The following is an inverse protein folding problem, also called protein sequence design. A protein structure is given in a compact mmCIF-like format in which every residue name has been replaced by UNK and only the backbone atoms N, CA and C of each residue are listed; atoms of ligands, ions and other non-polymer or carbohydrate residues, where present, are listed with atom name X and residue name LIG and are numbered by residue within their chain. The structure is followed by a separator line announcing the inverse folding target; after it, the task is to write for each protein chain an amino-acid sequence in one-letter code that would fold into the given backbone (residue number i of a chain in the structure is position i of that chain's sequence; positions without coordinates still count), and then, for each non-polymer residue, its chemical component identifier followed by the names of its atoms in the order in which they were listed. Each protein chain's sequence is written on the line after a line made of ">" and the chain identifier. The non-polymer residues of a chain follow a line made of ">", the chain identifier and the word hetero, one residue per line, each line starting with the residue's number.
data_IF_660395026705
#
_entry.id   IF_660395026705
#
_cell.length_a   1.000
_cell.length_b   1.000
_cell.length_c   1.000
_cell.angle_alpha   90.00
_cell.angle_beta   90.00
_cell.angle_gamma   90.00
#
_symmetry.space_group_name_H-M   'P 1'
#
loop_
_entity.id
_entity.type
_entity.pdbx_description
1 polymer ?
#
# COMPACT_ATOMS: atom_id res chain seq x y z
N UNK A 1 -3.19 23.11 -0.18
CA UNK A 1 -4.60 22.28 -0.31
C UNK A 1 -4.40 20.78 -0.42
N UNK A 2 -5.29 20.17 0.51
CA UNK A 2 -5.81 18.73 0.62
C UNK A 2 -6.90 18.25 0.55
N UNK A 3 -7.00 17.43 0.07
CA UNK A 3 -8.19 16.81 -0.47
C UNK A 3 -8.32 15.40 0.16
N UNK A 4 -8.94 15.29 1.61
CA UNK A 4 -8.97 13.96 2.54
C UNK A 4 -9.78 13.15 1.44
N UNK A 5 -9.60 11.89 0.68
CA UNK A 5 -10.53 11.13 0.05
C UNK A 5 -9.73 9.70 0.09
N UNK A 6 -10.50 8.54 -0.03
CA UNK A 6 -9.76 7.37 0.04
C UNK A 6 -9.08 7.04 -1.45
N UNK A 7 -8.19 6.27 -1.77
CA UNK A 7 -8.05 6.42 -3.26
C UNK A 7 -8.42 6.00 -4.05
N UNK A 8 -9.11 4.68 -3.92
CA UNK A 8 -10.79 3.84 -4.40
C UNK A 8 -11.52 4.74 -4.64
N UNK A 9 -11.85 5.95 -4.26
CA UNK A 9 -12.60 6.93 -4.35
C UNK A 9 -12.55 7.99 -5.44
N UNK A 10 -11.32 8.15 -5.75
CA UNK A 10 -10.82 9.21 -6.49
C UNK A 10 -11.21 9.36 -7.92
N UNK A 11 -11.39 8.32 -8.55
CA UNK A 11 -11.99 7.99 -10.27
C UNK A 11 -13.66 8.76 -9.81
N UNK A 12 -14.14 8.26 -9.02
CA UNK A 12 -15.59 9.11 -8.48
C UNK A 12 -15.47 10.77 -8.52
N UNK A 13 -14.75 11.18 -8.00
CA UNK A 13 -14.42 12.72 -8.28
C UNK A 13 -14.78 13.50 -10.10
N UNK A 14 -14.02 12.41 -10.65
CA UNK A 14 -14.14 12.79 -12.35
C UNK A 14 -15.49 12.30 -12.81
N UNK A 15 -15.75 10.57 -12.71
CA UNK A 15 -16.72 10.44 -13.22
C UNK A 15 -18.19 11.21 -12.99
N UNK A 16 -18.39 11.89 -11.57
CA UNK A 16 -19.55 12.57 -11.12
C UNK A 16 -18.86 13.45 -11.53
N UNK A 17 -18.29 14.30 -12.56
CA UNK A 17 -18.05 15.65 -12.55
C UNK A 17 -18.08 16.24 -11.02
N UNK A 18 -17.68 15.86 -9.83
CA UNK A 18 -17.35 17.04 -8.66
C UNK A 18 -15.48 17.78 -9.14
N UNK A 19 -14.88 17.36 -9.22
CA UNK A 19 -13.82 17.95 -9.64
C UNK A 19 -13.35 17.48 -11.22
N UNK A 20 -14.15 18.57 -11.82
CA UNK A 20 -14.23 18.77 -13.44
C UNK A 20 -12.33 18.63 -13.93
N UNK A 21 -12.16 17.94 -15.05
CA UNK A 21 -10.57 18.07 -15.41
C UNK A 21 -11.38 19.19 -16.88
N UNK A 22 -9.99 20.01 -16.99
CA UNK A 22 -9.83 20.41 -18.20
C UNK A 22 -8.64 19.78 -19.71
N UNK A 23 -7.71 19.45 -18.72
CA UNK A 23 -6.86 18.87 -19.06
C UNK A 23 -5.95 17.55 -18.53
N UNK A 24 -5.72 16.52 -18.89
CA UNK A 24 -5.22 15.19 -18.58
C UNK A 24 -3.60 15.71 -19.50
N UNK A 25 -2.49 15.95 -18.84
CA UNK A 25 -1.02 15.38 -19.17
C UNK A 25 -0.16 13.82 -18.77
N UNK A 26 -0.28 13.10 -19.58
CA UNK A 26 0.05 11.76 -19.71
C UNK A 26 1.15 11.11 -20.05
N UNK A 27 1.95 10.07 -19.48
CA UNK A 27 3.06 9.31 -20.30
C UNK A 27 2.61 8.29 -20.78
N UNK A 28 3.08 7.62 -21.93
CA UNK A 28 2.74 6.53 -22.68
C UNK A 28 3.74 5.70 -23.11
N UNK A 29 3.52 4.58 -23.13
CA UNK A 29 4.35 3.66 -24.18
C UNK A 29 4.04 4.17 -25.74
N UNK A 30 4.90 3.67 -27.11
CA UNK A 30 4.23 3.79 -28.35
C UNK A 30 3.41 2.68 -28.58
N UNK A 31 2.37 3.42 -29.54
CA UNK A 31 1.59 2.82 -30.00
C UNK A 31 1.99 1.22 -30.61
N UNK A 32 0.90 0.11 -30.47
CA UNK A 32 1.05 -0.93 -31.07
C UNK A 32 0.65 -0.66 -32.50
N UNK A 33 0.80 -2.06 -33.33
CA UNK A 33 0.04 -2.00 -34.41
C UNK A 33 -1.45 -1.40 -35.01
N UNK A 34 -2.62 -1.51 -33.33
CA UNK A 34 -3.61 -1.56 -33.33
C UNK A 34 -4.04 0.24 -33.17
N UNK A 35 -2.73 1.20 -33.37
CA UNK A 35 -2.58 2.33 -32.31
C UNK A 35 -3.02 2.18 -31.09
N UNK A 36 -2.78 1.45 -30.37
CA UNK A 36 -2.81 1.69 -28.56
C UNK A 36 -1.37 1.87 -28.27
N UNK A 37 -1.49 2.65 -27.16
CA UNK A 37 -0.70 3.02 -26.40
C UNK A 37 -0.75 2.69 -24.85
N UNK A 38 0.16 2.32 -24.00
CA UNK A 38 0.10 1.80 -22.75
C UNK A 38 0.37 2.96 -21.84
N UNK A 39 -0.27 3.11 -20.90
CA UNK A 39 0.01 4.02 -19.55
C UNK A 39 1.24 3.10 -18.46
N UNK A 40 1.19 1.93 -18.91
CA UNK A 40 2.67 1.42 -18.28
C UNK A 40 2.64 1.30 -16.72
N UNK A 41 3.63 2.35 -16.22
CA UNK A 41 3.59 2.61 -14.50
C UNK A 41 2.31 2.78 -13.78
N UNK A 42 1.67 3.61 -14.41
CA UNK A 42 0.50 4.04 -13.94
C UNK A 42 -0.78 4.06 -14.44
N UNK A 43 -1.72 3.60 -13.66
CA UNK A 43 -2.91 3.17 -13.95
C UNK A 43 -4.20 4.41 -12.91
N UNK A 44 -3.78 3.77 -11.73
CA UNK A 44 -4.42 4.58 -10.26
C UNK A 44 -5.68 5.59 -10.47
N UNK A 45 -5.55 6.69 -10.66
CA UNK A 45 -6.51 7.62 -10.82
C UNK A 45 -6.15 8.17 -12.38
N UNK A 46 -5.20 8.10 -13.17
CA UNK A 46 -4.86 8.32 -14.34
C UNK A 46 -6.20 8.16 -15.86
N UNK A 47 -6.37 6.54 -15.46
CA UNK A 47 -7.36 6.00 -16.15
C UNK A 47 -8.64 6.98 -15.96
N UNK A 48 -8.96 7.26 -14.89
CA UNK A 48 -10.36 8.44 -14.90
C UNK A 48 -10.01 9.21 -15.17
N UNK A 49 -8.54 10.41 -15.32
CA UNK A 49 -8.80 11.23 -15.76
C UNK A 49 -8.54 11.26 -17.44
N UNK A 50 -8.06 10.09 -18.02
CA UNK A 50 -8.01 9.61 -19.87
C UNK A 50 -9.53 9.24 -19.83
N UNK A 51 -10.61 9.17 -19.08
CA UNK A 51 -12.58 8.78 -19.54
C UNK A 51 -12.81 10.68 -19.55
N UNK A 52 -12.40 11.21 -18.58
CA UNK A 52 -13.54 12.01 -17.91
C UNK A 52 -12.44 14.06 -18.76
N UNK A 53 -11.23 14.04 -18.69
CA UNK A 53 -10.80 15.02 -19.33
C UNK A 53 -11.52 15.17 -20.42
N UNK A 54 -11.10 16.96 -20.40
CA UNK A 54 -11.67 17.64 -22.13
C UNK A 54 -10.94 17.73 -22.93
N UNK A 55 -9.49 17.37 -22.48
CA UNK A 55 -8.35 17.57 -23.19
C UNK A 55 -7.10 16.07 -22.65
N UNK A 56 -6.32 15.90 -23.85
CA UNK A 56 -5.29 14.57 -23.11
C UNK A 56 -4.20 15.07 -24.29
N UNK A 57 -3.04 15.57 -23.41
CA UNK A 57 -1.94 15.52 -23.77
C UNK A 57 -0.87 14.10 -23.65
N UNK A 58 -0.06 13.60 -24.46
CA UNK A 58 0.87 12.42 -23.51
C UNK A 58 1.99 13.09 -23.97
N UNK A 59 3.13 12.99 -23.66
CA UNK A 59 4.41 11.89 -23.58
C UNK A 59 4.25 10.75 -24.24
N UNK A 60 5.01 10.21 -25.65
CA UNK A 60 5.23 9.02 -25.91
C UNK A 60 6.99 8.69 -25.94
N UNK A 61 7.26 7.73 -24.66
CA UNK A 61 8.20 7.50 -24.22
C UNK A 61 9.03 5.73 -24.61
N UNK A 62 9.68 5.81 -25.21
CA UNK A 62 9.95 4.01 -25.28
C UNK A 62 10.35 3.21 -24.32
N UNK A 63 10.80 3.79 -23.22
CA UNK A 63 11.38 3.63 -21.91
C UNK A 63 9.74 2.96 -21.00
N UNK A 64 8.60 3.72 -21.56
CA UNK A 64 7.45 3.48 -20.84
C UNK A 64 7.06 1.94 -21.01
N UNK A 65 6.81 1.14 -20.02
CA UNK A 65 6.41 -0.87 -20.41
C UNK A 65 5.18 -0.74 -20.72
N UNK A 66 4.88 -1.16 -21.85
CA UNK A 66 3.55 -1.60 -22.58
C UNK A 66 2.67 -2.88 -21.24
N UNK A 67 2.07 -2.26 -20.11
CA UNK A 67 1.77 -3.19 -19.14
C UNK A 67 0.59 -3.73 -19.39
N UNK A 68 -0.04 -4.59 -19.53
CA UNK A 68 -1.21 -5.20 -19.77
C UNK A 68 -2.40 -4.64 -18.33
N UNK A 69 -3.67 -4.52 -18.92
CA UNK A 69 -4.96 -4.63 -17.93
C UNK A 69 -5.67 -3.41 -18.54
N UNK A 70 -5.72 -2.74 -17.54
CA UNK A 70 -6.63 -1.34 -17.77
C UNK A 70 -5.68 0.35 -18.58
N UNK A 71 -4.78 -0.07 -19.05
CA UNK A 71 -3.41 0.68 -19.40
C UNK A 71 -3.77 1.05 -21.02
N UNK A 72 -4.24 0.25 -21.31
CA UNK A 72 -4.27 0.59 -23.01
C UNK A 72 -5.18 2.01 -22.92
N UNK A 73 -4.49 3.24 -24.14
CA UNK A 73 -5.22 4.46 -24.91
C UNK A 73 -4.96 4.42 -26.08
N UNK A 74 -6.19 4.21 -26.98
CA UNK A 74 -6.28 4.58 -28.52
C UNK A 74 -5.47 6.39 -28.91
N UNK A 75 -4.50 6.30 -30.20
CA UNK A 75 -3.99 7.35 -29.74
C UNK A 75 -5.16 8.39 -30.84
N UNK A 76 -6.58 7.99 -31.11
CA UNK A 76 -7.49 8.99 -31.02
C UNK A 76 -7.96 9.32 -30.16
N UNK A 77 -7.53 9.02 -28.85
CA UNK A 77 -8.06 9.83 -27.30
C UNK A 77 -6.99 10.93 -27.34
N UNK A 78 -6.09 10.87 -27.89
CA UNK A 78 -4.79 12.09 -27.87
C UNK A 78 -5.11 13.42 -28.52
N UNK A 79 -5.33 14.47 -27.75
CA UNK A 79 -5.32 15.55 -28.59
C UNK A 79 -3.91 16.34 -29.22
N UNK A 80 -2.86 16.13 -28.52
CA UNK A 80 -1.77 16.60 -28.81
C UNK A 80 -0.92 15.04 -28.00
N UNK A 81 0.61 15.34 -28.76
CA UNK A 81 1.46 14.63 -28.03
C UNK A 81 3.08 15.23 -28.34
N UNK A 82 3.97 14.83 -27.27
CA UNK A 82 5.22 14.53 -28.06
C UNK A 82 6.07 13.39 -27.79
N UNK A 83 6.71 13.01 -28.75
CA UNK A 83 7.93 11.83 -28.91
C UNK A 83 9.18 12.45 -27.94
N UNK A 84 9.13 12.10 -26.83
CA UNK A 84 10.82 12.20 -25.74
C UNK A 84 10.99 11.04 -25.47
N UNK A 85 11.98 10.31 -25.14
CA UNK A 85 12.54 9.33 -24.79
C UNK A 85 13.43 9.69 -23.60
N UNK A 86 13.27 9.00 -22.26
CA UNK A 86 14.18 9.56 -20.88
C UNK A 86 13.41 8.48 -19.94
N UNK A 87 14.70 8.34 -19.35
CA UNK A 87 14.63 7.09 -18.05
C UNK A 87 13.61 7.43 -17.68
N UNK A 88 12.77 6.28 -16.80
CA UNK A 88 11.58 6.22 -15.96
C UNK A 88 12.51 6.65 -14.76
N UNK A 89 11.61 7.65 -13.81
CA UNK A 89 11.65 7.60 -12.16
C UNK A 89 12.30 6.03 -11.71
N UNK A 90 13.66 5.92 -11.10
CA UNK A 90 13.54 4.42 -10.34
C UNK A 90 13.60 5.11 -8.78
N UNK A 91 13.45 3.77 -7.75
CA UNK A 91 13.19 4.02 -6.72
C UNK A 91 13.69 2.34 -6.18
N UNK A 92 15.21 2.39 -5.31
CA UNK A 92 15.94 1.68 -4.24
C UNK A 92 15.98 1.72 -3.22
N UNK A 93 15.63 1.31 -2.30
CA UNK A 93 15.44 1.55 -0.61
C UNK A 93 16.24 0.46 -0.35
N UNK A 94 17.07 -0.65 -1.05
CA UNK A 94 18.05 -1.71 -0.40
C UNK A 94 19.02 -0.85 0.26
N UNK A 95 19.71 0.67 0.34
CA UNK A 95 20.86 1.16 1.13
C UNK A 95 19.92 1.46 2.37
N UNK A 96 18.69 1.69 2.42
CA UNK A 96 18.38 2.87 3.89
C UNK A 96 17.63 0.97 4.88
N UNK A 97 17.90 0.41 4.59
CA UNK A 97 17.10 -0.99 4.92
C UNK A 97 17.99 -1.09 6.63
N UNK A 98 17.48 -0.67 7.76
CA UNK A 98 18.20 -1.06 9.26
C UNK A 98 17.82 -2.36 9.65
N UNK A 99 18.30 -2.95 10.40
CA UNK A 99 18.17 -4.36 11.13
C UNK A 99 17.02 -4.38 11.99
N UNK A 100 16.34 -2.53 12.48
CA UNK A 100 14.80 -2.74 12.59
C UNK A 100 13.60 -3.15 11.34
N UNK A 101 14.07 -2.96 10.23
CA UNK A 101 13.16 -3.52 9.54
C UNK A 101 13.30 -4.53 9.36
N UNK A 102 14.34 -5.37 8.98
CA UNK A 102 14.55 -6.87 8.86
C UNK A 102 14.23 -7.73 10.39
N UNK A 103 13.85 -7.26 11.62
CA UNK A 103 13.05 -7.99 12.06
C UNK A 103 11.39 -7.59 12.00
N UNK A 104 11.07 -6.09 11.83
CA UNK A 104 9.71 -5.99 11.62
C UNK A 104 9.43 -7.03 10.36
N UNK A 105 10.13 -6.94 9.95
CA UNK A 105 9.93 -7.54 8.55
C UNK A 105 9.70 -9.71 8.48
N UNK A 106 10.27 -9.90 9.57
CA UNK A 106 10.61 -11.15 10.05
C UNK A 106 9.13 -11.76 10.60
N UNK A 107 9.39 -10.58 11.83
CA UNK A 107 7.76 -10.54 12.59
C UNK A 107 6.32 -11.35 11.69
N UNK A 108 6.66 -10.34 10.36
CA UNK A 108 5.30 -10.10 9.43
C UNK A 108 5.17 -11.10 8.75
N UNK A 109 6.48 -11.73 8.69
CA UNK A 109 6.42 -13.16 7.62
C UNK A 109 6.07 -14.12 8.04
N UNK A 110 5.90 -14.20 9.55
CA UNK A 110 5.50 -15.53 10.58
C UNK A 110 3.78 -15.54 10.13
N UNK A 111 3.46 -13.80 9.95
CA UNK A 111 2.07 -14.09 10.32
C UNK A 111 1.45 -14.49 8.99
N UNK A 112 2.05 -14.78 7.82
CA UNK A 112 1.99 -14.80 6.76
C UNK A 112 1.68 -15.81 6.54
N UNK A 113 0.33 -17.07 6.06
CA UNK A 113 0.23 -18.20 5.68
C UNK A 113 0.75 -18.54 3.81
N UNK A 114 0.95 -19.86 4.11
CA UNK A 114 1.21 -20.42 2.68
C UNK A 114 -0.13 -20.19 2.01
N UNK A 115 -0.53 -19.55 0.55
CA UNK A 115 -1.65 -19.43 -0.01
C UNK A 115 -2.43 -17.96 0.22
N UNK A 116 -1.48 -17.41 0.99
CA UNK A 116 -1.99 -15.87 1.17
C UNK A 116 -1.61 -14.75 0.14
N UNK A 117 -3.00 -13.80 0.20
CA UNK A 117 -2.78 -12.73 -0.97
C UNK A 117 -2.30 -12.10 -0.27
N UNK A 118 -1.34 -10.97 -1.06
CA UNK A 118 -0.95 -9.96 0.19
C UNK A 118 -0.92 -8.86 -0.53
N UNK A 119 -1.73 -7.49 0.16
CA UNK A 119 -1.22 -5.93 -0.70
C UNK A 119 -0.28 -5.74 0.92
N UNK A 120 0.85 -4.69 0.19
CA UNK A 120 2.01 -3.94 1.01
C UNK A 120 2.57 -2.99 -0.14
N UNK A 121 2.99 -1.93 0.43
CA UNK A 121 3.45 -0.62 0.09
C UNK A 121 4.83 -0.47 -0.09
N UNK A 122 5.43 0.54 -0.58
CA UNK A 122 6.95 0.48 -0.98
C UNK A 122 7.64 0.95 0.36
N UNK A 123 8.77 0.57 0.54
CA UNK A 123 9.69 1.42 1.48
C UNK A 123 10.68 0.09 2.48
N UNK A 124 11.64 0.24 3.01
CA UNK A 124 12.36 -0.49 3.76
C UNK A 124 11.78 -1.47 4.55
N UNK A 125 11.05 -1.52 5.13
CA UNK A 125 9.99 -2.81 5.89
C UNK A 125 9.33 -3.67 4.58
N UNK A 126 8.47 -3.13 4.10
CA UNK A 126 7.79 -3.83 2.97
C UNK A 126 9.03 -4.49 2.32
N UNK A 127 10.03 -4.00 1.48
CA UNK A 127 10.87 -4.99 1.20
C UNK A 127 11.71 -6.06 2.02
N UNK A 128 11.71 -5.89 3.34
CA UNK A 128 12.42 -6.73 4.24
C UNK A 128 11.17 -8.06 4.61
N UNK A 129 10.04 -7.48 4.54
CA UNK A 129 8.81 -8.48 4.55
C UNK A 129 9.11 -9.72 2.96
N UNK A 130 8.97 -9.23 2.22
CA UNK A 130 9.12 -9.65 0.80
C UNK A 130 10.07 -10.25 0.42
N UNK A 131 11.50 -10.13 1.50
CA UNK A 131 12.79 -10.99 1.52
C UNK A 131 12.59 -11.94 2.73
N UNK A 132 11.74 -12.11 3.48
CA UNK A 132 11.13 -12.71 4.49
C UNK A 132 9.99 -13.90 4.21
N UNK A 133 9.50 -13.99 2.74
CA UNK A 133 8.63 -14.81 2.02
C UNK A 133 9.08 -15.55 1.46
N UNK A 134 10.98 -15.55 0.81
CA UNK A 134 11.33 -16.47 0.19
C UNK A 134 11.37 -17.85 0.51
N UNK A 135 10.81 -18.57 1.23
CA UNK A 135 10.46 -19.86 1.65
C UNK A 135 8.95 -20.61 1.57
N UNK A 136 8.39 -18.99 1.47
CA UNK A 136 6.53 -19.29 1.57
C UNK A 136 6.41 -19.96 0.25
N UNK A 137 5.48 -20.70 0.19
CA UNK A 137 4.24 -21.22 -1.22
C UNK A 137 3.37 -20.63 -1.79
N UNK A 138 3.18 -20.40 -2.80
CA UNK A 138 1.64 -20.48 -3.32
C UNK A 138 1.32 -18.91 -2.97
N UNK A 139 2.02 -18.13 -2.79
CA UNK A 139 1.68 -16.45 -2.40
C UNK A 139 0.77 -16.02 -3.83
N UNK A 140 0.01 -14.93 -3.36
CA UNK A 140 -0.41 -14.22 -4.58
C UNK A 140 -0.52 -12.44 -4.07
N UNK A 141 -0.72 -11.96 -5.09
CA UNK A 141 -0.86 -10.35 -5.04
C UNK A 141 -1.70 -9.44 -5.93
N UNK A 142 -2.25 -8.91 -4.50
CA UNK A 142 -3.51 -8.14 -5.25
C UNK A 142 -3.46 -7.06 -4.02
N UNK A 143 -2.31 -6.15 -5.01
CA UNK A 143 -1.82 -4.93 -4.20
C UNK A 143 -2.07 -3.49 -4.30
N UNK A 144 -2.49 -2.69 -3.96
CA UNK A 144 -2.26 -1.27 -5.00
C UNK A 144 -1.01 -0.72 -5.13
N UNK A 145 0.04 -1.61 -5.02
CA UNK A 145 1.45 -1.05 -6.10
C UNK A 145 2.07 -2.70 -5.71
N UNK A 146 3.29 -2.47 -6.64
CA UNK A 146 4.00 -3.64 -6.96
C UNK A 146 5.62 -2.76 -7.10
N UNK A 147 6.89 -3.95 -6.50
CA UNK A 147 8.01 -3.26 -6.69
C UNK A 147 9.13 -4.54 -6.83
N UNK A 148 10.53 -4.10 -6.91
CA UNK A 148 11.33 -5.29 -7.49
C UNK A 148 11.34 -6.61 -6.50
N UNK A 149 11.10 -6.46 -5.05
CA UNK A 149 10.53 -7.70 -4.54
C UNK A 149 9.72 -8.72 -4.65
N UNK A 150 8.51 -7.81 -5.32
CA UNK A 150 7.08 -9.16 -6.23
C UNK A 150 7.49 -9.59 -7.40
N UNK A 151 8.35 -9.07 -8.23
CA UNK A 151 9.32 -9.64 -8.60
C UNK A 151 10.26 -10.67 -8.81
N UNK A 152 10.77 -10.03 -7.63
CA UNK A 152 11.91 -11.84 -7.01
C UNK A 152 11.31 -13.00 -6.72
N UNK A 153 10.22 -12.72 -6.07
CA UNK A 153 9.18 -13.68 -5.77
C UNK A 153 8.61 -14.46 -7.01
N UNK A 154 7.55 -13.46 -7.40
CA UNK A 154 7.91 -14.40 -9.14
C UNK A 154 8.55 -14.82 -9.95
N UNK A 155 9.48 -14.42 -10.09
CA UNK A 155 10.98 -15.38 -10.38
C UNK A 155 11.35 -16.71 -9.88
N UNK A 156 11.45 -16.38 -8.24
CA UNK A 156 11.28 -17.70 -7.35
C UNK A 156 9.79 -18.75 -7.71
N UNK A 157 9.20 -18.57 -8.14
CA UNK A 157 7.65 -19.06 -7.68
C UNK A 157 7.07 -19.46 -6.71
N UNK A 158 7.87 -18.77 -5.98
CA UNK A 158 6.96 -18.23 -4.65
C UNK A 158 5.11 -17.75 -4.63
N UNK A 159 5.52 -17.11 -5.82
CA UNK A 159 4.07 -16.04 -6.09
C UNK A 159 3.69 -16.72 -7.13
N UNK A 160 2.46 -17.69 -7.19
CA UNK A 160 2.13 -18.09 -8.54
C UNK A 160 0.54 -17.64 -8.75
N UNK A 161 -0.56 -16.91 -7.97
CA UNK A 161 -1.48 -15.89 -7.91
C UNK A 161 -2.62 -17.29 -7.74
N UNK A 162 -1.96 -18.65 -7.80
CA UNK A 162 -3.01 -19.46 -8.26
C UNK A 162 -4.63 -19.71 -7.41
N UNK A 163 -4.48 -19.10 -6.17
CA UNK A 163 -5.58 -19.29 -5.21
C UNK A 163 -6.51 -18.00 -5.40
N UNK A 164 -6.17 -17.14 -6.21
CA UNK A 164 -6.83 -16.00 -6.36
C UNK A 164 -8.05 -16.16 -6.78
N UNK A 165 -9.08 -15.57 -6.40
CA UNK A 165 -11.01 -15.54 -7.17
C UNK A 165 -10.93 -14.36 -7.87
N UNK A 166 -9.67 -13.24 -8.11
CA UNK A 166 -9.85 -12.44 -9.52
C UNK A 166 -8.72 -12.53 -10.28
N UNK A 167 -9.05 -12.93 -11.01
CA UNK A 167 -7.52 -12.73 -12.29
C UNK A 167 -7.11 -13.31 -11.81
N UNK A 168 -7.03 -15.40 -11.60
CA UNK A 168 -5.62 -16.35 -10.86
C UNK A 168 -4.74 -16.28 -11.62
N UNK A 169 -3.43 -16.42 -11.43
CA UNK A 169 -2.39 -16.56 -12.16
C UNK A 169 -1.91 -15.58 -12.48
N UNK A 170 -2.51 -14.19 -12.07
CA UNK A 170 -1.70 -12.92 -13.00
C UNK A 170 -1.84 -12.05 -11.24
N UNK A 171 -0.38 -11.33 -11.07
CA UNK A 171 -0.24 -10.07 -10.11
C UNK A 171 -1.36 -9.21 -10.33
N UNK A 172 -2.15 -8.35 -9.97
CA UNK A 172 -2.58 -7.03 -10.22
C UNK A 172 -2.35 -5.99 -9.46
N UNK A 173 -1.88 -5.05 -9.99
CA UNK A 173 -1.74 -3.94 -8.80
C UNK A 173 -2.20 -2.52 -9.55
N UNK A 174 -2.03 -1.40 -9.23
CA UNK A 174 -2.79 0.15 -9.84
C UNK A 174 -1.52 0.91 -10.33
N UNK A 175 -0.46 1.19 -9.79
CA UNK A 175 0.42 1.37 -10.24
C UNK A 175 2.03 0.49 -9.66
N UNK A 176 3.32 1.10 -10.73
CA UNK A 176 4.36 0.11 -10.80
C UNK A 176 5.07 0.87 -10.27
N UNK A 177 6.19 0.42 -9.41
CA UNK A 177 7.41 1.71 -9.14
C UNK A 177 8.54 0.82 -8.48
N UNK A 178 9.77 1.05 -8.94
CA UNK A 178 11.02 0.21 -8.42
C UNK A 178 12.04 0.62 -9.92
N UNK A 179 13.03 -0.51 -9.58
CA UNK A 179 14.20 0.06 -10.44
C UNK A 179 13.81 -0.41 -12.01
N UNK A 180 14.44 0.13 -13.05
CA UNK A 180 14.80 -0.34 -14.58
C UNK A 180 14.32 -2.05 -14.77
N UNK A 181 15.06 -2.85 -13.71
CA UNK A 181 14.49 -4.14 -13.86
C UNK A 181 13.21 -4.76 -13.57
N UNK A 182 12.58 -3.98 -12.97
CA UNK A 182 11.02 -4.19 -12.53
C UNK A 182 10.19 -3.47 -14.08
N UNK A 183 11.12 -2.46 -14.43
CA UNK A 183 9.64 -1.82 -15.82
C UNK A 183 9.69 -2.90 -16.80
N UNK A 184 11.66 -3.24 -17.44
CA UNK A 184 12.08 -4.74 -17.70
C UNK A 184 10.96 -5.74 -18.06
N UNK A 185 10.85 -6.02 -16.80
CA UNK A 185 9.69 -7.07 -16.00
C UNK A 185 8.32 -7.18 -16.75
N UNK A 186 8.04 -6.33 -16.44
CA UNK A 186 6.29 -5.80 -16.50
C UNK A 186 6.41 -5.35 -17.86
N UNK A 187 6.92 -4.93 -18.73
CA UNK A 187 7.14 -4.91 -20.40
C UNK A 187 6.43 -5.85 -20.86
N UNK A 188 4.93 -6.34 -21.19
CA UNK A 188 4.47 -6.70 -22.11
C UNK A 188 4.22 -8.17 -21.37
N UNK A 189 3.71 -8.21 -19.83
CA UNK A 189 4.20 -9.48 -19.36
C UNK A 189 2.84 -9.89 -18.80
N UNK A 190 2.40 -11.02 -19.30
CA UNK A 190 0.39 -11.23 -19.23
C UNK A 190 0.62 -11.96 -17.88
N UNK A 191 1.20 -12.02 -16.96
CA UNK A 191 1.36 -12.45 -15.67
C UNK A 191 1.42 -10.97 -14.66
N UNK A 192 1.46 -9.56 -15.29
CA UNK A 192 1.00 -8.51 -14.58
C UNK A 192 0.02 -7.61 -15.45
N UNK A 193 -1.33 -7.27 -14.43
CA UNK A 193 -2.28 -6.30 -14.93
C UNK A 193 -2.21 -4.86 -14.02
N UNK A 194 -1.90 -4.28 -14.48
CA UNK A 194 -2.15 -3.06 -13.80
C UNK A 194 -4.05 -2.43 -14.58
N UNK A 195 -4.46 -2.31 -13.28
CA UNK A 195 -6.23 -1.85 -13.08
C UNK A 195 -6.43 -0.89 -12.59
N UNK A 196 -7.63 -0.21 -12.61
CA UNK A 196 -8.63 0.73 -12.37
C UNK A 196 -7.98 0.79 -10.53
N UNK A 197 -7.79 2.18 -9.99
CA UNK A 197 -7.84 2.34 -8.69
C UNK A 197 -9.48 1.55 -7.92
N UNK A 198 -10.36 1.93 -8.55
CA UNK A 198 -11.56 2.06 -8.29
C UNK A 198 -11.85 -0.05 -7.95
N UNK A 199 -11.31 -0.71 -8.82
CA UNK A 199 -10.98 -1.83 -8.69
C UNK A 199 -10.13 -2.78 -7.60
N UNK A 200 -9.11 -2.16 -8.00
CA UNK A 200 -7.63 -2.61 -6.99
C UNK A 200 -7.98 -2.49 -5.79
N UNK A 201 -8.72 -1.42 -5.27
CA UNK A 201 -8.99 -0.53 -3.93
C UNK A 201 -10.39 -0.61 -3.66
N UNK A 202 -10.89 -1.13 -3.86
CA UNK A 202 -12.29 -1.80 -3.87
C UNK A 202 -12.47 -2.97 -2.59
N UNK A 203 -12.75 -2.63 -1.42
CA UNK A 203 -13.02 -3.42 -0.17
C UNK A 203 -13.59 -4.77 -0.79
N UNK A 204 -15.04 -4.79 -1.89
CA UNK A 204 -15.54 -5.57 -2.20
C UNK A 204 -15.22 -6.72 -3.15
N UNK A 205 -14.06 -5.80 -3.73
CA UNK A 205 -12.97 -6.53 -4.67
C UNK A 205 -12.27 -7.65 -3.45
N UNK A 206 -10.90 -6.99 -2.76
CA UNK A 206 -10.59 -7.06 -1.93
C UNK A 206 -10.56 -8.22 -0.78
N UNK A 207 -11.65 -8.55 -0.15
CA UNK A 207 -12.44 -9.32 0.52
C UNK A 207 -12.29 -10.83 0.07
N UNK A 208 -12.17 -11.05 -1.51
CA UNK A 208 -12.91 -12.48 -2.35
C UNK A 208 -11.24 -12.84 -2.11
N UNK A 209 -10.32 -12.37 -2.39
CA UNK A 209 -8.93 -12.59 -2.30
C UNK A 209 -8.85 -13.67 -1.07
N UNK A 210 -8.78 -14.60 -1.02
CA UNK A 210 -8.54 -15.48 0.14
C UNK A 210 -7.43 -15.45 0.97
N UNK A 211 -7.68 -15.61 2.50
CA UNK A 211 -6.06 -14.99 3.43
C UNK A 211 -5.70 -13.60 3.09
N UNK A 212 -6.35 -12.63 2.83
CA UNK A 212 -5.88 -11.00 2.28
C UNK A 212 -5.15 -10.78 3.41
N UNK A 213 -3.79 -10.51 3.67
CA UNK A 213 -2.93 -10.10 3.95
C UNK A 213 -2.65 -8.76 3.36
N UNK A 214 -3.25 -7.20 4.39
CA UNK A 214 -2.78 -6.51 4.30
C UNK A 214 -1.83 -5.42 5.10
N UNK A 215 -0.68 -5.04 4.37
CA UNK A 215 0.48 -4.73 5.45
C UNK A 215 0.83 -3.16 5.07
N UNK A 216 0.64 -2.17 6.01
CA UNK A 216 0.54 -0.96 5.48
C UNK A 216 1.02 -0.30 6.68
N UNK A 217 2.07 0.73 7.06
CA UNK A 217 2.72 1.47 7.76
C UNK A 217 2.26 2.50 8.48
N UNK A 218 2.48 2.83 9.64
CA UNK A 218 2.05 3.78 10.65
C UNK A 218 2.83 5.00 10.62
N UNK A 219 2.58 5.94 11.05
CA UNK A 219 3.74 7.22 11.74
C UNK A 219 3.39 7.31 13.41
N UNK A 220 2.11 6.87 13.85
CA UNK A 220 1.98 6.47 15.94
C UNK A 220 0.57 6.08 15.25
N UNK A 221 0.92 5.36 16.50
CA UNK A 221 -0.31 4.24 17.39
C UNK A 221 -0.35 5.08 18.67
N UNK A 222 -1.90 5.17 19.27
CA UNK A 222 -1.86 5.32 20.46
C UNK A 222 -2.74 4.26 21.53
N UNK A 223 -2.61 4.68 22.55
CA UNK A 223 -3.09 3.42 23.23
C UNK A 223 -3.99 3.03 23.43
N UNK A 224 -5.38 3.36 22.31
CA UNK A 224 -6.74 3.24 22.45
C UNK A 224 -6.83 2.11 21.02
N UNK A 225 -5.57 2.27 20.39
CA UNK A 225 -5.66 1.63 19.20
C UNK A 225 -5.85 2.67 17.81
N UNK A 226 -5.91 4.04 18.13
CA UNK A 226 -6.02 5.00 16.60
C UNK A 226 -4.95 4.94 15.70
N UNK A 227 -4.68 5.43 14.70
CA UNK A 227 -3.64 5.11 13.79
C UNK A 227 -3.22 6.39 13.25
N UNK A 228 -2.66 7.14 13.06
CA UNK A 228 -2.07 8.35 12.13
C UNK A 228 -0.87 7.80 11.52
N UNK A 229 -1.50 8.15 9.98
CA UNK A 229 -0.39 7.55 8.63
C UNK A 229 -0.05 8.44 8.12
N UNK A 230 -0.85 10.11 8.02
CA UNK A 230 -0.77 10.78 6.68
C UNK A 230 -0.39 12.17 7.06
N UNK A 231 0.25 12.51 8.25
CA UNK A 231 0.49 13.58 8.95
C UNK A 231 1.27 13.70 10.51
N UNK A 232 1.83 15.01 10.72
CA UNK A 232 2.48 14.78 12.46
C UNK A 232 2.32 16.43 13.19
N UNK A 233 1.02 15.57 14.05
CA UNK A 233 0.05 16.66 14.53
C UNK A 233 -0.51 17.15 13.32
N UNK A 234 -0.53 18.86 13.21
CA UNK A 234 -0.85 19.51 12.08
C UNK A 234 -0.04 19.50 10.68
N UNK A 235 0.87 19.50 11.05
CA UNK A 235 2.02 19.26 9.60
C UNK A 235 1.04 18.04 8.61
N UNK A 236 0.90 18.28 7.53
CA UNK A 236 0.48 16.97 5.96
C UNK A 236 1.52 16.41 5.75
N UNK A 237 1.95 15.24 5.76
CA UNK A 237 3.05 14.68 5.50
C UNK A 237 2.97 13.75 4.09
N UNK A 238 1.21 13.19 4.07
CA UNK A 238 1.49 12.13 2.87
C UNK A 238 -0.37 12.32 3.00
N UNK A 239 -0.67 11.35 2.18
CA UNK A 239 -1.81 11.03 2.14
C UNK A 239 -2.63 9.75 2.85
N UNK A 240 -4.28 9.89 2.90
CA UNK A 240 -5.47 8.78 3.19
C UNK A 240 -4.67 7.14 2.46
N UNK A 241 -4.61 7.55 1.21
CA UNK A 241 -4.32 6.39 0.32
C UNK A 241 -4.71 5.66 0.32
N UNK A 242 -4.52 4.18 -0.11
CA UNK A 242 -5.67 2.70 -0.49
C UNK A 242 -5.11 2.06 1.26
N UNK A 243 -4.84 2.56 2.29
CA UNK A 243 -4.36 1.98 3.44
C UNK A 243 -5.89 1.41 4.24
N UNK A 244 -6.84 2.29 3.93
CA UNK A 244 -7.81 1.74 4.73
C UNK A 244 -8.82 0.68 4.18
N UNK A 245 -8.82 1.11 2.61
CA UNK A 245 -9.54 -0.11 1.44
C UNK A 245 -8.97 -1.51 2.24
N UNK A 246 -7.60 -1.29 1.92
CA UNK A 246 -6.83 -3.07 2.43
C UNK A 246 -6.76 -2.94 3.57
N UNK A 247 -7.16 -2.64 4.87
CA UNK A 247 -7.15 -2.91 6.11
C UNK A 247 -8.58 -3.36 6.12
N UNK A 248 -9.75 -2.75 5.77
CA UNK A 248 -10.94 -3.12 5.82
C UNK A 248 -11.29 -4.09 4.97
N UNK A 249 -10.75 -4.45 3.86
CA UNK A 249 -10.81 -5.56 2.54
C UNK A 249 -10.79 -7.06 3.52
N UNK A 250 -9.14 -6.52 3.95
CA UNK A 250 -8.72 -7.82 4.48
C UNK A 250 -8.83 -8.11 5.76
N UNK A 251 -9.69 -7.26 6.77
CA UNK A 251 -9.82 -7.94 7.79
C UNK A 251 -11.41 -8.30 7.78
N UNK A 252 -12.15 -8.59 6.54
CA UNK A 252 -13.53 -9.39 6.14
C UNK A 252 -13.17 -10.47 5.27
N UNK A 253 -11.95 -10.33 4.90
CA UNK A 253 -11.44 -11.99 3.99
C UNK A 253 -11.54 -12.77 4.73
N UNK A 254 -11.76 -14.43 4.70
CA UNK A 254 -11.66 -15.21 5.04
C UNK A 254 -10.14 -15.75 5.38
N UNK A 255 -10.07 -15.39 7.07
CA UNK A 255 -8.93 -15.79 7.41
C UNK A 255 -7.63 -14.58 7.18
N UNK A 256 -8.05 -13.67 6.50
CA UNK A 256 -7.65 -12.41 6.27
C UNK A 256 -7.05 -11.89 7.54
N UNK A 257 -5.65 -11.24 7.24
CA UNK A 257 -4.81 -10.07 8.10
C UNK A 257 -4.47 -9.08 8.09
N UNK A 258 -4.89 -8.12 8.52
CA UNK A 258 -5.08 -6.48 8.29
C UNK A 258 -3.63 -6.26 9.74
N UNK A 259 -2.56 -6.00 9.22
CA UNK A 259 -1.23 -5.86 9.49
C UNK A 259 -0.66 -4.67 9.31
N UNK A 260 -0.71 -3.40 10.66
CA UNK A 260 0.27 -2.33 10.60
C UNK A 260 1.45 -2.55 11.09
N UNK A 261 2.33 -2.04 10.48
CA UNK A 261 3.97 -2.15 10.89
C UNK A 261 4.56 -1.07 11.51
N UNK A 262 5.25 -0.55 12.24
CA UNK A 262 5.68 1.06 12.90
C UNK A 262 7.06 0.29 14.12
N UNK A 263 8.03 1.14 13.72
CA UNK A 263 9.34 1.27 14.52
C UNK A 263 8.90 1.44 15.68
N UNK A 264 9.14 1.21 16.99
CA UNK A 264 8.86 1.35 18.39
C UNK A 264 9.41 3.14 18.49
N UNK A 265 10.23 3.20 17.72
CA UNK A 265 10.67 5.02 18.20
C UNK A 265 10.87 5.49 16.30
N UNK A 266 11.33 6.70 16.66
CA UNK A 266 12.26 7.25 15.58
C UNK A 266 13.48 7.28 15.85
N UNK A 267 14.16 7.05 14.65
CA UNK A 267 16.01 7.67 14.85
C UNK A 267 16.66 8.75 15.95
N UNK A 268 15.54 9.48 16.36
CA UNK A 268 15.45 10.54 17.61
C UNK A 268 15.49 10.15 18.81
N UNK A 269 14.95 8.75 19.28
CA UNK A 269 14.38 7.78 19.92
C UNK A 269 12.92 9.01 20.91
N UNK A 270 12.20 9.47 19.28
CA UNK A 270 10.99 9.79 20.22
C UNK A 270 9.69 8.13 19.69
N UNK A 271 8.91 7.93 21.12
CA UNK A 271 8.19 7.28 20.59
C UNK A 271 7.32 7.33 19.46
N UNK A 272 6.83 5.87 18.62
CA UNK A 272 5.79 5.95 17.91
C UNK A 272 4.49 5.48 18.43
N UNK A 273 4.79 4.48 19.23
CA UNK A 273 3.66 3.98 19.99
C UNK A 273 3.57 5.53 21.52
N UNK A 274 1.68 6.03 21.38
CA UNK A 274 1.75 7.09 21.94
C UNK A 274 0.71 7.00 22.95
N UNK A 275 0.55 7.75 23.94
CA UNK A 275 -0.70 7.66 24.93
C UNK A 275 -1.58 7.94 24.58
N UNK A 276 -1.42 9.12 23.24
CA UNK A 276 -2.56 9.83 22.65
C UNK A 276 -1.88 10.84 21.54
N UNK A 277 -2.66 10.27 20.11
CA UNK A 277 -2.34 10.87 18.82
C UNK A 277 -1.64 12.72 19.48
N UNK A 278 -0.94 13.20 18.60
CA UNK A 278 -0.22 14.52 18.40
C UNK A 278 -1.92 15.79 18.24
N UNK A 279 -2.05 16.05 19.13
CA UNK A 279 -2.88 17.51 18.19
C UNK A 279 -2.97 17.85 17.11
N UNK A 280 -4.19 18.03 16.14
CA UNK A 280 -4.39 18.09 15.22
C UNK A 280 -4.33 17.04 14.16
N UNK A 281 -3.34 15.57 14.45
CA UNK A 281 -3.06 14.28 13.95
C UNK A 281 -4.51 13.66 12.97
N UNK A 282 -4.21 13.64 11.91
CA UNK A 282 -5.50 12.97 11.14
C UNK A 282 -5.61 11.56 11.59
N UNK A 283 -6.65 10.86 12.00
CA UNK A 283 -7.10 9.34 12.29
C UNK A 283 -6.94 9.10 11.17
N UNK A 284 -5.96 8.36 10.13
CA UNK A 284 -6.09 7.25 8.89
C UNK A 284 -6.86 6.36 9.05
N UNK A 285 -6.59 5.35 10.48
CA UNK A 285 -7.28 4.53 10.70
C UNK A 285 -7.78 4.16 12.24
N UNK A 286 -8.76 4.16 12.25
CA UNK A 286 -9.64 3.53 13.86
C UNK A 286 -9.70 2.53 14.29
N UNK A 287 -10.08 3.30 15.77
CA UNK A 287 -9.67 1.81 16.45
C UNK A 287 -10.36 0.83 16.40
N UNK A 288 -11.63 0.86 15.37
CA UNK A 288 -12.80 -0.27 15.35
C UNK A 288 -11.75 -1.18 14.03
N UNK A 289 -11.16 -0.26 13.17
CA UNK A 289 -10.11 -0.97 12.35
C UNK A 289 -9.21 -1.81 12.44
N UNK A 290 -8.08 -1.64 13.21
CA UNK A 290 -7.07 -2.39 14.13
C UNK A 290 -7.03 -3.82 13.90
N UNK A 291 -6.37 -4.25 13.91
CA UNK A 291 -6.07 -5.98 13.81
C UNK A 291 -5.25 -5.82 14.62
N UNK A 292 -4.18 -5.88 13.76
CA UNK A 292 -2.12 -6.44 14.35
C UNK A 292 -1.81 -5.09 14.31
N UNK A 293 -0.77 -4.91 15.22
CA UNK A 293 0.35 -3.86 15.37
C UNK A 293 1.55 -4.73 15.62
N UNK A 294 2.50 -4.37 14.95
CA UNK A 294 4.01 -5.08 14.86
C UNK A 294 4.76 -3.91 15.21
N UNK A 295 6.18 -3.83 15.84
CA UNK A 295 7.30 -3.30 15.98
C UNK A 295 8.40 -4.52 16.07
N UNK A 296 9.51 -4.06 16.24
CA UNK A 296 10.82 -4.65 16.27
C UNK A 296 10.53 -5.49 18.00
N UNK A 297 9.91 -5.16 18.71
CA UNK A 297 9.80 -6.17 19.90
C UNK A 297 8.24 -6.82 19.95
N UNK A 298 7.52 -6.95 18.57
CA UNK A 298 6.72 -7.95 18.97
C UNK A 298 5.72 -7.76 18.04
N UNK A 299 4.04 -8.26 18.49
CA UNK A 299 3.45 -8.34 17.48
C UNK A 299 1.72 -8.46 18.77
N UNK A 300 1.15 -7.16 18.54
CA UNK A 300 0.11 -6.75 19.47
C UNK A 300 -1.20 -7.22 18.25
N UNK A 301 -2.16 -8.03 18.89
CA UNK A 301 -3.11 -8.31 18.29
C UNK A 301 -4.50 -6.96 19.14
N UNK A 302 -5.41 -6.36 18.66
CA UNK A 302 -6.29 -5.78 19.13
C UNK A 302 -7.61 -5.99 18.75
N UNK A 303 -7.76 -7.08 17.78
CA UNK A 303 -9.41 -7.55 17.88
C UNK A 303 -9.82 -8.06 18.69
N UNK A 304 -11.41 -7.52 19.26
CA UNK A 304 -12.08 -7.95 20.40
C UNK A 304 -11.46 -7.82 21.91
N UNK A 305 -10.54 -6.50 21.86
CA UNK A 305 -9.91 -5.74 23.02
C UNK A 305 -10.28 -5.14 23.42
N UNK A 306 -10.66 -4.74 25.08
CA UNK A 306 -11.13 -3.14 25.48
C UNK A 306 -9.67 -2.19 25.44
N UNK A 307 -10.01 -1.38 25.74
CA UNK A 307 -9.10 -0.04 26.10
C UNK A 307 -8.12 -0.96 27.23
N UNK A 308 -7.93 -1.01 28.65
CA UNK A 308 -6.86 -1.67 28.99
C UNK A 308 -6.00 -2.80 28.48
N UNK A 309 -7.05 -3.93 27.79
CA UNK A 309 -6.06 -4.75 27.00
C UNK A 309 -5.18 -3.92 25.77
N UNK A 310 -5.88 -3.02 24.96
CA UNK A 310 -4.78 -2.88 24.16
C UNK A 310 -4.19 -2.08 24.54
N UNK A 311 -3.82 -1.46 25.63
CA UNK A 311 -2.82 0.00 26.08
C UNK A 311 -1.93 -1.64 26.61
N UNK A 312 -2.30 -2.19 27.45
CA UNK A 312 -1.17 -3.41 27.48
C UNK A 312 -0.55 -3.89 26.33
N UNK A 313 -1.53 -4.56 25.38
CA UNK A 313 -0.66 -5.27 24.45
C UNK A 313 0.25 -4.49 23.69
N UNK A 314 0.02 -3.12 23.67
CA UNK A 314 0.69 -1.99 22.49
C UNK A 314 1.82 -1.53 23.53
N UNK A 315 1.92 -1.49 24.36
CA UNK A 315 3.28 -1.45 25.61
C UNK A 315 3.98 -2.24 25.49
N UNK A 316 3.58 -3.62 25.26
CA UNK A 316 4.51 -4.69 25.65
C UNK A 316 5.06 -4.85 24.34
N UNK A 317 4.58 -4.13 23.24
CA UNK A 317 5.66 -3.97 21.33
C UNK A 317 6.29 -2.52 21.51
N UNK A 318 5.81 -1.42 22.85
CA UNK A 318 6.72 -0.72 22.71
C UNK A 318 8.31 -0.38 22.90
N UNK A 319 9.05 0.60 22.73
CA UNK A 319 10.73 0.71 22.91
C UNK A 319 10.44 0.74 24.59
N UNK A 320 11.49 -0.63 25.23
CA UNK A 320 11.85 -0.36 27.26
C UNK A 320 11.61 0.87 27.70
N UNK A 321 12.12 1.99 26.65
CA UNK A 321 13.14 2.89 27.65
C UNK A 321 11.38 4.09 27.82
N UNK A 322 10.42 3.36 26.77
CA UNK A 322 9.26 4.33 26.60
C UNK A 322 7.52 3.62 27.59
N UNK A 323 8.06 2.40 27.92
CA UNK A 323 6.89 1.60 28.52
C UNK A 323 6.34 2.03 29.91
N UNK A 324 7.29 2.96 30.70
CA UNK A 324 6.87 3.37 32.00
C UNK A 324 5.99 4.43 31.95
N UNK A 325 6.91 5.39 31.21
CA UNK A 325 6.17 6.66 30.64
C UNK A 325 4.57 6.28 29.90
N UNK A 326 4.42 5.56 29.00
CA UNK A 326 3.02 4.65 28.42
C UNK A 326 2.32 4.15 29.78
N UNK A 327 2.63 3.36 30.30
CA UNK A 327 1.92 2.89 31.80
C UNK A 327 1.15 3.65 32.92
N UNK A 328 2.25 5.21 33.04
CA UNK A 328 1.63 6.01 33.53
C UNK A 328 0.48 6.77 33.36
N UNK A 329 0.73 7.27 32.05
CA UNK A 329 -0.64 7.31 30.94
C UNK A 329 -1.64 6.71 30.83
N UNK A 330 -1.72 5.46 31.04
CA UNK A 330 -2.64 4.56 30.44
C UNK A 330 -3.42 4.78 32.05
N UNK A 331 -2.91 4.20 33.16
CA UNK A 331 -3.25 4.38 34.30
C UNK A 331 -4.15 5.38 34.67
N UNK A 332 -3.61 6.71 34.20
CA UNK A 332 -4.17 8.30 34.59
C UNK A 332 -5.42 8.23 33.90
N UNK A 333 -5.51 7.80 32.32
CA UNK A 333 -6.36 7.74 31.73
C UNK A 333 -7.46 6.54 31.79
N UNK A 334 -6.92 5.07 31.86
CA UNK A 334 -8.70 4.09 32.35
C UNK A 334 -8.55 4.31 33.76
N UNK A 335 -7.74 4.15 34.58
CA UNK A 335 -8.16 4.13 36.13
C UNK A 335 -7.57 2.83 36.85
N UNK A 336 -6.85 1.86 35.83
CA UNK A 336 -6.76 0.49 36.04
C UNK A 336 -5.68 0.03 35.16
N UNK A 337 -4.60 -0.53 35.51
CA UNK A 337 -3.23 -0.97 34.79
C UNK A 337 -3.50 -1.88 33.81
N UNK A 338 -4.88 -3.03 34.31
CA UNK A 338 -4.92 -4.54 33.55
C UNK A 338 -6.26 -4.93 34.15
#
# INVERSE_FOLDING_TARGET
>A
SYIPIFLSETPRLFDENILPLDAALIQVSPPDKHGYCSLGTSVEITRAAVRNAKKIFAQINRNMPRVHGDTFVHMNKIDAYVEYDEPLIELDYSKEISDIDRIIGKRVAELVDDGSTLQLGIGTIPDCVLKSLEDHKDLSIASEMISDGVMTLMEKGVVTNRYKTFHPGATTCTFILGTKKLYDFVNDNPNVLALDIGITNDPAQIRRNPKMCAINAAIEVDLTGQVCADSIGTMHYSGVGGQIDFMRGAALSEKGKAILVIPSQTSKGISRIVSTLKEGAGVTTSRAHVRYVVTEYGVANLFGKNYQQRAKLLIDIAHPDHREALERAAYKRFKSLY
#
